data_IF_647076758959
#
_entry.id   IF_647076758959
#
_cell.length_a   1.000
_cell.length_b   1.000
_cell.length_c   1.000
_cell.angle_alpha   90.00
_cell.angle_beta   90.00
_cell.angle_gamma   90.00
#
_symmetry.space_group_name_H-M   'P 1'
#
loop_
_entity.id
_entity.type
_entity.pdbx_description
1 polymer ?
#
# COMPACT_ATOMS: atom_id res chain seq x y z
N UNK A 1 22.22 65.09 1.90
CA UNK A 1 22.04 63.76 0.91
C UNK A 1 22.02 62.31 2.24
N UNK A 2 21.56 61.43 1.64
CA UNK A 2 21.29 60.51 2.95
C UNK A 2 21.23 59.05 2.50
N UNK A 3 22.36 58.05 2.89
CA UNK A 3 21.82 56.38 2.71
C UNK A 3 22.53 55.95 3.47
N UNK A 4 22.42 56.04 4.90
CA UNK A 4 22.59 54.73 6.31
C UNK A 4 22.22 53.57 5.46
N UNK A 5 23.74 52.71 5.63
CA UNK A 5 23.54 51.35 6.15
C UNK A 5 22.94 50.67 7.05
N UNK A 6 21.96 50.12 7.00
CA UNK A 6 21.22 49.40 8.09
C UNK A 6 22.03 48.19 8.66
N UNK A 7 22.30 48.63 10.13
CA UNK A 7 22.92 47.22 10.40
C UNK A 7 21.65 46.71 10.57
N UNK A 8 21.52 44.97 10.52
CA UNK A 8 20.97 43.84 10.93
C UNK A 8 20.90 43.20 12.14
N UNK A 9 20.03 43.23 12.60
CA UNK A 9 19.88 42.96 14.39
C UNK A 9 20.04 41.29 14.08
N UNK A 10 21.01 40.90 15.21
CA UNK A 10 21.66 39.21 15.42
C UNK A 10 20.58 38.45 15.18
N UNK A 11 19.51 38.80 15.97
CA UNK A 11 18.63 37.65 15.48
C UNK A 11 17.61 37.28 13.69
N UNK A 12 17.91 38.91 13.40
CA UNK A 12 17.93 38.21 11.84
C UNK A 12 18.64 37.44 11.27
N UNK A 13 19.97 36.94 11.43
CA UNK A 13 21.25 36.57 10.73
C UNK A 13 21.22 35.46 11.52
N UNK A 14 20.89 34.62 12.70
CA UNK A 14 20.59 33.56 12.78
C UNK A 14 19.72 33.06 12.63
N UNK A 15 18.60 33.48 12.25
CA UNK A 15 17.31 32.68 11.52
C UNK A 15 17.69 32.61 10.18
N UNK A 16 18.23 33.65 9.42
CA UNK A 16 18.61 33.18 8.08
C UNK A 16 19.80 31.68 8.02
N UNK A 17 21.48 31.71 9.13
CA UNK A 17 21.66 30.66 9.09
C UNK A 17 21.29 29.50 9.44
N UNK A 18 20.32 29.69 10.28
CA UNK A 18 18.91 28.44 10.57
C UNK A 18 18.89 27.73 9.82
N UNK A 19 18.13 28.79 8.74
CA UNK A 19 17.07 28.55 7.31
C UNK A 19 18.01 28.04 6.35
N UNK A 20 19.19 28.47 6.09
CA UNK A 20 20.35 28.04 5.39
C UNK A 20 21.05 26.71 5.66
N UNK A 21 20.97 25.89 7.10
CA UNK A 21 21.62 24.80 7.30
C UNK A 21 20.42 23.63 7.00
N UNK A 22 19.68 24.58 7.33
CA UNK A 22 18.30 23.53 6.72
C UNK A 22 18.29 23.03 5.35
N UNK A 23 18.39 24.53 4.79
CA UNK A 23 18.15 23.83 3.04
C UNK A 23 19.47 22.74 2.42
N UNK A 24 21.01 23.18 3.15
CA UNK A 24 21.92 22.52 2.91
C UNK A 24 22.05 21.02 3.85
N UNK A 25 20.92 20.53 4.43
CA UNK A 25 20.85 19.40 5.31
C UNK A 25 19.90 18.47 4.09
N UNK A 26 18.61 19.41 3.75
CA UNK A 26 17.61 18.75 2.70
C UNK A 26 18.23 18.28 1.56
N UNK A 27 18.98 19.29 0.67
CA UNK A 27 20.33 19.34 -0.44
C UNK A 27 21.09 17.67 -0.68
N UNK A 28 21.89 17.97 0.89
CA UNK A 28 22.72 16.60 1.31
C UNK A 28 21.74 15.26 1.50
N UNK A 29 20.61 15.33 1.73
CA UNK A 29 19.58 14.15 1.88
C UNK A 29 19.13 13.56 1.07
N UNK A 30 18.84 14.49 -0.04
CA UNK A 30 18.53 14.10 -1.44
C UNK A 30 19.69 13.25 -2.49
N UNK A 31 20.77 14.25 -2.17
CA UNK A 31 21.79 13.49 -2.74
C UNK A 31 22.45 12.34 -2.54
N UNK A 32 22.56 11.74 -1.15
CA UNK A 32 22.64 10.49 -0.61
C UNK A 32 21.64 9.54 -1.25
N UNK A 33 20.66 9.61 -1.44
CA UNK A 33 19.33 8.81 -1.52
C UNK A 33 19.15 8.62 -2.84
N UNK A 34 19.49 9.55 -3.68
CA UNK A 34 20.15 9.40 -5.29
C UNK A 34 21.37 8.53 -5.46
N UNK A 35 22.39 8.24 -4.98
CA UNK A 35 23.47 7.82 -5.12
C UNK A 35 23.41 6.39 -5.00
N UNK A 36 22.21 5.58 -3.96
CA UNK A 36 21.61 4.55 -3.27
C UNK A 36 21.49 3.85 -4.38
N UNK A 37 20.20 4.67 -5.37
CA UNK A 37 19.72 3.89 -6.38
C UNK A 37 20.10 3.88 -8.22
N UNK A 38 21.15 3.87 -8.34
CA UNK A 38 22.17 4.14 -9.38
C UNK A 38 21.30 4.76 -10.80
N UNK A 39 22.17 4.53 -11.95
CA UNK A 39 21.58 5.25 -13.31
C UNK A 39 21.28 3.75 -13.70
N UNK A 40 19.96 3.11 -14.14
CA UNK A 40 19.64 2.29 -14.90
C UNK A 40 20.18 2.71 -16.64
N UNK A 41 21.46 2.03 -17.12
CA UNK A 41 21.31 1.98 -18.17
C UNK A 41 21.14 0.81 -19.03
N UNK A 42 20.31 0.92 -19.84
CA UNK A 42 19.89 0.09 -20.89
C UNK A 42 20.33 0.52 -22.18
N UNK A 43 20.16 -0.33 -23.18
CA UNK A 43 20.59 -0.47 -24.75
C UNK A 43 19.50 0.71 -25.24
N UNK A 44 19.69 1.44 -26.40
CA UNK A 44 18.37 2.43 -26.99
C UNK A 44 17.64 1.27 -27.83
N UNK A 45 16.41 1.32 -28.05
CA UNK A 45 15.91 0.31 -29.24
C UNK A 45 16.13 1.13 -30.53
N UNK A 46 16.21 0.12 -31.38
CA UNK A 46 16.74 0.34 -32.79
C UNK A 46 15.29 0.59 -33.30
N UNK A 47 15.07 1.66 -33.94
CA UNK A 47 13.83 2.27 -35.11
C UNK A 47 14.08 1.28 -36.07
N UNK A 48 12.77 1.07 -36.71
CA UNK A 48 12.54 0.21 -37.78
C UNK A 48 11.12 0.52 -38.16
N UNK A 49 10.37 1.32 -38.90
CA UNK A 49 9.51 1.74 -39.39
C UNK A 49 9.01 0.85 -40.54
N UNK A 50 7.97 0.68 -40.44
CA UNK A 50 6.58 0.30 -41.64
C UNK A 50 5.54 -0.56 -41.27
N UNK A 51 4.35 0.26 -41.33
CA UNK A 51 3.49 -0.05 -42.53
C UNK A 51 1.71 -0.86 -41.28
N UNK A 52 1.16 0.13 -41.07
CA UNK A 52 -0.45 -0.77 -41.27
C UNK A 52 -1.42 -0.42 -40.07
N UNK A 53 -2.51 0.70 -40.72
CA UNK A 53 -3.18 0.82 -39.49
C UNK A 53 -4.45 -0.16 -39.57
N UNK A 54 -4.38 -0.57 -38.34
CA UNK A 54 -5.45 -1.40 -37.73
C UNK A 54 -5.87 -0.89 -36.71
N UNK A 55 -7.23 -0.21 -37.10
CA UNK A 55 -8.08 0.05 -35.87
C UNK A 55 -8.83 -1.16 -34.79
N UNK A 56 -7.67 -1.11 -33.84
CA UNK A 56 -8.04 -2.71 -32.76
C UNK A 56 -9.33 -1.83 -31.99
N UNK A 57 -10.32 -1.99 -31.85
CA UNK A 57 -11.09 -1.43 -31.11
C UNK A 57 -10.99 -1.71 -29.99
N UNK A 58 -10.63 -1.06 -28.92
CA UNK A 58 -9.75 -1.38 -27.21
C UNK A 58 -11.41 -2.07 -26.76
N UNK A 59 -10.82 -3.32 -25.36
CA UNK A 59 -12.13 -3.54 -25.42
C UNK A 59 -12.53 -2.51 -24.10
N UNK A 60 -14.15 -2.58 -24.12
CA UNK A 60 -14.51 -1.59 -23.50
C UNK A 60 -14.69 -2.22 -21.94
N UNK A 61 -13.23 -2.14 -21.23
CA UNK A 61 -12.70 -2.59 -19.71
C UNK A 61 -14.23 -1.91 -18.76
N UNK A 62 -14.79 -2.89 -18.36
CA UNK A 62 -16.00 -2.98 -17.76
C UNK A 62 -16.24 -1.55 -17.15
N UNK A 63 -17.25 -1.50 -17.28
CA UNK A 63 -17.84 -0.05 -16.46
C UNK A 63 -17.93 -0.50 -15.08
N UNK A 64 -16.26 0.09 -14.30
CA UNK A 64 -16.78 0.14 -12.55
C UNK A 64 -18.09 0.99 -11.90
N UNK A 65 -18.33 -0.13 -11.57
CA UNK A 65 -19.54 1.55 -11.27
C UNK A 65 -19.25 2.93 -10.12
N UNK A 66 -19.38 3.68 -11.21
CA UNK A 66 -18.60 4.36 -9.79
C UNK A 66 -19.74 4.99 -8.43
N UNK A 67 -19.60 4.40 -7.45
CA UNK A 67 -20.15 4.12 -6.43
C UNK A 67 -20.46 3.30 -4.88
N UNK A 68 -19.60 2.17 -5.63
CA UNK A 68 -19.27 1.05 -4.03
C UNK A 68 -17.89 1.00 -4.26
N UNK A 69 -17.36 0.32 -3.07
CA UNK A 69 -16.41 -0.34 -2.97
C UNK A 69 -16.72 -2.09 -3.01
N UNK A 70 -15.46 -2.79 -3.55
CA UNK A 70 -15.91 -4.01 -4.19
C UNK A 70 -15.49 -5.05 -2.82
N UNK A 71 -16.90 -5.52 -2.36
CA UNK A 71 -16.59 -6.35 -1.10
C UNK A 71 -14.85 -7.32 -1.67
N UNK A 72 -14.64 -7.95 -0.14
CA UNK A 72 -13.83 -9.22 -0.35
C UNK A 72 -14.53 -10.55 -0.96
N UNK A 73 -14.44 -10.84 -1.90
CA UNK A 73 -14.54 -12.31 -2.52
C UNK A 73 -13.95 -13.42 -1.31
N UNK A 74 -15.24 -14.12 -0.99
CA UNK A 74 -14.74 -15.36 0.10
C UNK A 74 -14.36 -16.30 -0.64
N UNK A 75 -13.22 -17.42 0.31
CA UNK A 75 -12.93 -18.29 -0.36
C UNK A 75 -13.25 -19.27 1.08
N UNK A 76 -12.76 -20.97 0.57
CA UNK A 76 -12.65 -22.06 1.89
C UNK A 76 -10.91 -22.10 1.41
N UNK A 77 -10.58 -21.50 0.26
CA UNK A 77 -8.97 -22.08 0.22
C UNK A 77 -8.44 -20.64 1.02
N UNK A 78 -7.45 -21.38 1.23
CA UNK A 78 -6.47 -19.87 2.94
C UNK A 78 -5.63 -18.88 1.72
N UNK A 79 -5.57 -19.27 0.77
CA UNK A 79 -4.09 -18.97 -0.50
C UNK A 79 -5.33 -17.78 -1.10
N UNK A 80 -6.17 -18.39 -1.71
CA UNK A 80 -7.36 -17.58 -2.06
C UNK A 80 -7.93 -16.43 -1.79
N UNK A 81 -8.30 -16.78 -0.56
CA UNK A 81 -8.80 -16.20 0.54
C UNK A 81 -7.89 -14.79 0.81
N UNK A 82 -6.61 -15.10 1.07
CA UNK A 82 -5.67 -14.30 2.04
C UNK A 82 -5.20 -13.23 0.13
N UNK A 83 -5.04 -13.72 -1.11
CA UNK A 83 -5.17 -12.81 -2.12
C UNK A 83 -6.18 -11.70 -2.03
N UNK A 84 -7.52 -12.18 -2.15
CA UNK A 84 -8.78 -11.43 -1.81
C UNK A 84 -8.80 -10.51 -0.80
N UNK A 85 -8.15 -10.44 0.27
CA UNK A 85 -8.20 -10.05 1.13
C UNK A 85 -7.30 -8.75 0.88
N UNK A 86 -5.60 -9.17 0.26
CA UNK A 86 -4.48 -8.09 0.15
C UNK A 86 -5.18 -7.63 -1.51
N UNK A 87 -5.64 -7.61 -2.35
CA UNK A 87 -6.53 -6.92 -3.33
C UNK A 87 -7.06 -5.50 -2.69
N UNK A 88 -8.14 -6.08 -1.73
CA UNK A 88 -9.24 -5.19 -1.45
C UNK A 88 -8.37 -4.31 -0.33
N UNK A 89 -7.53 -4.56 0.21
CA UNK A 89 -6.57 -3.71 1.19
C UNK A 89 -5.92 -2.70 0.55
N UNK A 90 -5.56 -2.92 -0.54
CA UNK A 90 -4.34 -1.89 -1.52
C UNK A 90 -5.24 -1.57 -2.68
N UNK A 91 -6.60 -1.94 -2.99
CA UNK A 91 -7.40 -1.51 -4.15
C UNK A 91 -8.73 -0.14 -3.81
N UNK A 92 -7.74 0.94 -3.46
CA UNK A 92 -8.42 2.33 -3.16
C UNK A 92 -8.53 3.52 -4.03
N UNK A 93 -9.24 3.97 -3.88
CA UNK A 93 -9.20 5.67 -5.10
C UNK A 93 -9.89 6.76 -4.08
N UNK A 94 -9.08 7.72 -4.12
CA UNK A 94 -9.31 8.97 -3.34
C UNK A 94 -9.64 10.16 -4.01
N UNK A 95 -10.37 9.89 -5.26
CA UNK A 95 -11.31 10.13 -5.91
C UNK A 95 -12.77 10.17 -6.25
N UNK A 96 -13.13 8.65 -5.51
CA UNK A 96 -14.03 7.71 -5.47
C UNK A 96 -15.13 8.17 -4.70
N UNK A 97 -14.80 9.20 -3.95
CA UNK A 97 -15.95 10.01 -2.96
C UNK A 97 -15.72 9.06 -1.39
N UNK A 98 -15.23 7.83 -1.70
CA UNK A 98 -14.83 7.16 0.20
C UNK A 98 -13.53 7.96 0.82
N UNK A 99 -13.69 7.47 2.34
CA UNK A 99 -12.43 7.96 3.08
C UNK A 99 -12.41 6.37 3.23
N UNK A 100 -10.66 6.63 4.34
CA UNK A 100 -10.12 5.22 4.28
C UNK A 100 -10.93 4.00 5.09
N UNK A 101 -12.16 4.50 6.00
CA UNK A 101 -12.66 3.89 6.71
C UNK A 101 -13.95 3.25 6.05
N UNK A 102 -14.29 3.92 5.24
CA UNK A 102 -15.57 3.25 4.34
C UNK A 102 -14.26 1.78 3.35
N UNK A 103 -13.01 1.77 3.36
CA UNK A 103 -12.93 0.32 2.63
C UNK A 103 -12.55 -0.38 3.68
N UNK A 104 -11.73 -0.15 4.70
CA UNK A 104 -12.54 -1.14 6.40
C UNK A 104 -12.80 -1.50 6.36
N UNK A 105 -13.94 -0.83 6.09
CA UNK A 105 -15.44 -1.66 6.55
C UNK A 105 -15.65 -2.89 5.67
N UNK A 106 -15.26 -2.76 4.52
CA UNK A 106 -15.40 -4.00 3.69
C UNK A 106 -14.47 -4.66 3.94
N UNK A 107 -13.65 -4.61 4.79
CA UNK A 107 -12.60 -5.80 4.72
C UNK A 107 -13.13 -6.59 6.17
N UNK A 108 -13.44 -5.90 7.36
CA UNK A 108 -14.19 -5.94 8.19
C UNK A 108 -15.25 -7.05 8.03
N UNK A 109 -16.10 -7.12 6.99
CA UNK A 109 -17.12 -7.99 6.64
C UNK A 109 -16.87 -9.60 6.53
N UNK A 110 -15.44 -9.58 6.14
CA UNK A 110 -15.00 -11.12 6.34
C UNK A 110 -14.04 -11.53 7.61
N UNK A 111 -14.08 -10.50 9.11
CA UNK A 111 -13.49 -10.51 9.99
C UNK A 111 -13.83 -11.98 10.53
N UNK A 112 -13.19 -12.63 11.49
CA UNK A 112 -13.78 -14.12 11.97
C UNK A 112 -14.91 -13.44 13.48
N UNK A 113 -16.15 -13.88 13.20
CA UNK A 113 -17.32 -13.51 13.60
C UNK A 113 -17.57 -14.02 15.09
N UNK A 114 -16.38 -14.11 15.67
CA UNK A 114 -16.19 -14.51 17.07
C UNK A 114 -16.36 -13.06 17.82
N UNK A 115 -15.64 -11.94 17.01
CA UNK A 115 -15.36 -10.93 17.48
C UNK A 115 -13.51 -10.44 18.24
N UNK A 116 -13.05 -11.86 18.04
CA UNK A 116 -12.26 -11.88 19.55
C UNK A 116 -11.20 -10.81 19.14
N UNK A 117 -10.38 -11.26 17.44
CA UNK A 117 -9.25 -10.33 16.49
C UNK A 117 -9.62 -9.39 16.05
N UNK A 118 -11.26 -8.67 16.39
CA UNK A 118 -11.77 -7.53 15.27
C UNK A 118 -10.98 -6.45 15.76
N UNK A 119 -10.87 -6.06 16.72
CA UNK A 119 -10.23 -5.35 17.62
C UNK A 119 -8.45 -5.12 17.13
N UNK A 120 -7.76 -5.84 17.04
CA UNK A 120 -6.53 -5.78 16.54
C UNK A 120 -6.54 -5.97 15.44
N UNK A 121 -7.10 -6.68 14.71
CA UNK A 121 -7.56 -6.29 13.03
C UNK A 121 -7.99 -4.96 12.77
N UNK A 122 -8.25 -3.98 13.09
CA UNK A 122 -8.93 -2.96 13.03
C UNK A 122 -7.64 -1.88 13.02
N UNK A 123 -6.79 -2.17 14.39
CA UNK A 123 -5.72 -1.64 14.75
C UNK A 123 -4.56 -1.90 13.15
N UNK A 124 -4.43 -3.37 13.05
CA UNK A 124 -3.66 -3.65 11.73
C UNK A 124 -3.81 -2.87 10.47
N UNK A 125 -5.15 -3.25 9.89
CA UNK A 125 -5.97 -2.26 8.92
C UNK A 125 -5.50 -0.88 9.25
N UNK A 126 -5.53 -0.06 10.05
CA UNK A 126 -5.54 1.06 10.19
C UNK A 126 -3.45 1.57 9.92
N UNK A 127 -2.98 0.85 10.01
CA UNK A 127 -1.39 0.84 9.14
C UNK A 127 -1.40 0.56 7.84
N UNK A 128 -2.58 0.18 7.11
CA UNK A 128 -2.18 -0.10 5.50
C UNK A 128 -2.62 1.18 4.80
N UNK A 129 -4.00 1.81 5.12
CA UNK A 129 -4.65 2.75 4.27
C UNK A 129 -3.71 4.36 4.80
N UNK A 130 -3.49 5.32 4.07
CA UNK A 130 -3.39 6.50 4.65
C UNK A 130 -4.15 7.52 5.41
N UNK A 131 -3.78 7.89 6.58
CA UNK A 131 -4.38 8.48 7.50
C UNK A 131 -5.39 9.99 6.84
N UNK A 132 -6.17 10.50 7.75
CA UNK A 132 -6.98 10.96 6.67
C UNK A 132 -6.92 12.23 6.42
N UNK A 133 -5.87 12.76 6.65
CA UNK A 133 -5.01 14.10 6.85
C UNK A 133 -4.36 13.88 5.17
N UNK A 134 -3.70 13.09 5.08
CA UNK A 134 -2.90 12.33 4.27
C UNK A 134 -3.73 12.07 2.56
N UNK A 135 -5.04 11.43 3.32
CA UNK A 135 -6.18 11.17 2.06
C UNK A 135 -6.43 12.53 1.32
N UNK A 136 -6.88 13.13 2.48
CA UNK A 136 -7.27 14.79 1.67
C UNK A 136 -6.72 15.33 1.01
N UNK A 137 -4.90 15.06 1.13
CA UNK A 137 -3.90 15.57 0.25
C UNK A 137 -4.14 15.13 -0.98
N UNK A 138 -3.89 13.31 -0.99
CA UNK A 138 -3.67 12.49 -2.45
C UNK A 138 -5.06 13.03 -3.04
N UNK A 139 -5.99 13.06 -2.79
CA UNK A 139 -7.59 13.60 -3.53
C UNK A 139 -6.98 14.50 -4.46
N UNK A 140 -6.17 15.59 -4.20
CA UNK A 140 -5.98 16.30 -4.81
C UNK A 140 -5.41 15.84 -6.33
N UNK A 141 -4.74 14.85 -6.24
CA UNK A 141 -4.33 14.39 -7.44
C UNK A 141 -4.68 13.27 -7.54
N UNK A 142 -6.29 12.72 -7.26
CA UNK A 142 -6.99 11.81 -7.73
C UNK A 142 -6.26 10.36 -7.46
N UNK A 143 -5.64 10.41 -6.55
CA UNK A 143 -4.26 8.94 -5.95
C UNK A 143 -5.36 7.41 -5.96
N UNK A 144 -5.31 6.73 -6.92
CA UNK A 144 -5.40 5.49 -6.91
C UNK A 144 -3.68 4.80 -6.18
N UNK A 145 -4.83 3.27 -5.89
CA UNK A 145 -3.91 1.99 -5.40
C UNK A 145 -4.39 0.62 -5.46
N UNK A 146 -3.24 -0.19 -6.28
CA UNK A 146 -3.58 -1.29 -6.68
C UNK A 146 -2.54 -2.38 -6.38
N UNK A 147 -2.70 -3.27 -5.94
CA UNK A 147 -1.83 -4.66 -5.71
C UNK A 147 -1.86 -5.55 -6.55
N UNK A 148 -0.14 -5.78 -7.50
CA UNK A 148 -0.20 -6.98 -8.10
C UNK A 148 0.59 -8.07 -7.20
N UNK A 149 0.28 -8.98 -7.28
CA UNK A 149 0.25 -9.84 -5.93
C UNK A 149 2.31 -10.59 -6.97
N UNK A 150 2.65 -10.85 -6.78
CA UNK A 150 3.44 -11.74 -7.18
C UNK A 150 3.57 -13.28 -6.26
N UNK A 151 3.45 -13.09 -5.29
CA UNK A 151 3.45 -14.95 -4.44
C UNK A 151 2.93 -14.81 -3.33
N UNK A 152 2.43 -16.04 -2.92
CA UNK A 152 1.38 -16.40 -1.92
C UNK A 152 1.26 -17.63 -1.57
N UNK A 153 2.43 -17.60 -0.31
CA UNK A 153 2.75 -18.97 0.42
C UNK A 153 2.34 -19.02 2.04
N UNK A 154 2.18 -20.48 2.70
CA UNK A 154 2.38 -20.47 3.71
C UNK A 154 4.09 -20.25 4.17
N UNK A 155 4.56 -19.44 5.10
CA UNK A 155 5.71 -19.06 5.45
C UNK A 155 6.04 -20.22 6.48
N UNK A 156 7.73 -20.58 6.11
CA UNK A 156 8.27 -21.88 6.78
C UNK A 156 8.16 -21.72 8.56
N UNK A 157 8.63 -20.10 9.07
CA UNK A 157 8.17 -19.65 10.66
C UNK A 157 6.93 -20.22 10.83
N UNK A 158 5.71 -20.35 10.25
CA UNK A 158 4.29 -20.87 10.61
C UNK A 158 4.39 -22.24 11.09
N UNK A 159 4.85 -23.16 10.66
CA UNK A 159 5.23 -24.45 11.30
C UNK A 159 5.20 -24.56 12.95
N UNK A 160 6.88 -23.77 12.49
CA UNK A 160 7.31 -23.25 13.54
C UNK A 160 6.63 -23.02 14.88
N UNK A 161 6.22 -21.78 14.76
CA UNK A 161 4.87 -21.29 15.45
C UNK A 161 3.57 -22.13 16.05
N UNK A 162 3.46 -22.70 14.91
CA UNK A 162 1.94 -24.05 15.18
C UNK A 162 2.95 -25.19 16.52
N UNK A 163 3.84 -25.11 16.39
CA UNK A 163 4.83 -26.20 17.15
C UNK A 163 5.14 -25.62 18.90
N UNK A 164 5.13 -24.31 18.50
CA UNK A 164 5.48 -24.00 19.68
C UNK A 164 4.63 -23.34 20.64
N UNK A 165 3.56 -22.95 20.38
CA UNK A 165 1.74 -22.63 20.63
C UNK A 165 1.62 -23.63 21.90
N UNK A 166 1.11 -23.37 23.19
CA UNK A 166 0.28 -23.28 23.97
C UNK A 166 -1.11 -24.04 23.66
N UNK A 167 -1.11 -25.06 23.95
CA UNK A 167 -2.94 -26.16 23.61
C UNK A 167 -3.73 -24.78 23.52
N UNK A 168 -4.51 -24.64 22.72
CA UNK A 168 -5.80 -23.96 22.60
C UNK A 168 -4.75 -22.21 22.42
N UNK A 169 -3.91 -22.17 22.19
CA UNK A 169 -3.65 -20.97 21.92
C UNK A 169 -3.62 -20.54 20.21
N UNK A 170 -4.08 -21.24 19.19
CA UNK A 170 -4.23 -21.38 18.15
C UNK A 170 -5.27 -22.45 18.05
N UNK A 171 -6.08 -21.77 17.42
CA UNK A 171 -7.12 -22.61 16.35
C UNK A 171 -6.94 -23.83 15.42
N UNK A 172 -7.76 -24.34 16.13
CA UNK A 172 -7.39 -25.51 14.88
C UNK A 172 -8.34 -24.94 13.65
N UNK A 173 -7.57 -25.43 12.28
CA UNK A 173 -7.91 -24.40 10.99
C UNK A 173 -7.29 -23.06 11.03
N UNK A 174 -6.69 -22.68 11.50
CA UNK A 174 -5.99 -21.66 11.38
C UNK A 174 -4.58 -21.76 10.70
N UNK A 175 -4.31 -20.48 9.73
CA UNK A 175 -3.02 -20.64 9.27
C UNK A 175 -2.64 -19.50 8.79
N UNK A 176 -1.27 -19.48 8.32
CA UNK A 176 -0.51 -18.11 7.81
C UNK A 176 -0.27 -17.59 6.17
N UNK A 177 -0.82 -17.00 5.47
CA UNK A 177 -0.30 -16.75 4.22
C UNK A 177 0.57 -15.16 4.13
N UNK A 178 1.70 -15.50 3.61
CA UNK A 178 2.59 -14.48 3.12
C UNK A 178 2.53 -14.40 1.93
N UNK A 179 1.62 -12.89 1.67
CA UNK A 179 1.66 -11.98 0.76
C UNK A 179 3.07 -11.07 -0.10
N UNK A 180 3.23 -11.67 -1.25
CA UNK A 180 4.58 -10.53 -1.72
C UNK A 180 3.79 -9.75 -3.15
N UNK A 181 3.91 -8.60 -3.22
CA UNK A 181 3.88 -7.94 -4.54
C UNK A 181 4.29 -6.69 -4.67
N UNK A 182 3.95 -5.84 -6.14
CA UNK A 182 3.97 -4.81 -5.89
C UNK A 182 2.74 -3.59 -5.90
N UNK A 183 3.33 -3.04 -4.93
CA UNK A 183 1.75 -1.49 -4.45
C UNK A 183 2.25 -0.77 -6.03
N UNK A 184 1.49 0.00 -6.80
CA UNK A 184 1.16 0.42 -7.64
C UNK A 184 0.56 1.85 -6.86
N UNK A 185 0.90 3.27 -7.77
CA UNK A 185 0.39 4.30 -6.76
C UNK A 185 0.15 5.37 -8.67
N UNK A 186 -1.09 5.32 -8.63
CA UNK A 186 -1.04 6.56 -9.90
C UNK A 186 -2.31 7.74 -9.49
N UNK A 187 -1.56 8.99 -10.39
CA UNK A 187 -2.23 9.67 -9.95
C UNK A 187 -1.81 11.22 -10.68
N UNK A 188 -2.44 12.37 -10.96
CA UNK A 188 -1.90 13.48 -11.52
C UNK A 188 -1.69 14.79 -10.58
N UNK A 189 -0.35 15.13 -11.67
CA UNK A 189 0.05 16.07 -10.89
C UNK A 189 0.63 17.04 -12.25
N UNK A 190 -0.11 17.90 -11.79
CA UNK A 190 -0.09 19.44 -13.13
C UNK A 190 -0.33 19.10 -14.60
N UNK A 191 -1.67 18.59 -14.55
CA UNK A 191 -2.44 18.12 -15.48
C UNK A 191 -1.25 16.85 -16.11
N UNK A 192 -0.63 16.54 -15.54
CA UNK A 192 0.67 14.77 -15.93
C UNK A 192 0.58 13.34 -15.39
N UNK A 193 0.34 12.50 -15.51
CA UNK A 193 0.24 11.30 -14.91
C UNK A 193 1.39 11.55 -13.85
N UNK A 194 1.04 11.05 -13.35
CA UNK A 194 2.48 10.27 -12.40
C UNK A 194 2.26 8.82 -11.69
N UNK A 195 3.01 8.03 -11.21
CA UNK A 195 3.01 6.96 -11.02
C UNK A 195 4.28 6.40 -10.17
N UNK A 196 4.09 5.24 -9.16
CA UNK A 196 5.10 5.03 -8.06
C UNK A 196 4.79 3.27 -8.09
N UNK A 197 5.76 2.95 -7.80
CA UNK A 197 5.75 1.17 -7.97
C UNK A 197 6.58 0.97 -6.59
N UNK A 198 6.45 0.15 -5.68
CA UNK A 198 7.10 -0.28 -4.40
C UNK A 198 6.94 -1.72 -3.94
N UNK A 199 7.34 -2.50 -3.91
CA UNK A 199 7.97 -4.08 -3.52
C UNK A 199 7.35 -3.70 -2.32
N UNK A 200 6.26 -4.84 -1.77
CA UNK A 200 5.69 -5.05 -0.70
C UNK A 200 5.87 -6.10 0.08
N UNK A 201 5.34 -6.62 0.89
CA UNK A 201 5.38 -8.11 1.96
C UNK A 201 4.48 -7.78 3.23
N UNK A 202 3.61 -9.01 3.13
CA UNK A 202 3.42 -9.02 4.72
C UNK A 202 2.50 -10.10 4.52
N UNK A 203 2.35 -10.40 5.87
CA UNK A 203 1.02 -12.10 6.00
C UNK A 203 -0.35 -11.43 6.64
N UNK A 204 -1.16 -12.96 6.23
CA UNK A 204 -2.48 -12.67 6.31
C UNK A 204 -3.01 -13.79 6.94
N UNK A 205 -3.12 -13.43 8.83
CA UNK A 205 -3.67 -14.98 8.97
C UNK A 205 -4.62 -15.25 9.13
N UNK A 206 -5.43 -16.51 9.08
CA UNK A 206 -6.75 -16.76 8.16
C UNK A 206 -7.37 -18.21 9.12
N UNK A 207 -8.54 -18.15 9.38
CA UNK A 207 -9.25 -19.31 9.59
C UNK A 207 -9.98 -19.57 8.82
N UNK A 208 -10.09 -21.52 8.90
CA UNK A 208 -10.91 -22.19 7.37
C UNK A 208 -11.33 -23.16 8.21
N UNK A 209 -11.39 -24.02 7.43
CA UNK A 209 -11.86 -25.49 8.01
C UNK A 209 -10.94 -26.07 9.03
N UNK A 210 -11.09 -26.64 10.00
CA UNK A 210 -12.70 -26.84 10.51
C UNK A 210 -12.94 -26.19 10.81
N UNK A 211 -12.78 -25.07 11.27
CA UNK A 211 -13.97 -24.34 12.40
C UNK A 211 -14.86 -23.64 11.36
N UNK A 212 -14.68 -23.43 10.25
CA UNK A 212 -15.20 -22.84 9.21
C UNK A 212 -15.80 -23.39 7.96
N UNK A 213 -16.70 -23.33 7.34
CA UNK A 213 -16.91 -23.59 5.86
C UNK A 213 -16.68 -22.62 4.77
N UNK A 214 -16.48 -21.68 5.43
CA UNK A 214 -15.28 -20.48 4.31
C UNK A 214 -14.63 -20.05 5.16
N UNK A 215 -13.32 -19.17 4.76
CA UNK A 215 -12.41 -18.87 5.52
C UNK A 215 -12.68 -17.24 6.23
N UNK A 216 -12.41 -17.08 7.27
CA UNK A 216 -12.31 -15.78 7.86
C UNK A 216 -10.93 -15.11 8.05
N UNK A 217 -10.86 -13.77 8.28
CA UNK A 217 -9.63 -12.78 8.26
C UNK A 217 -9.23 -12.86 10.00
N UNK A 218 -8.16 -12.93 10.38
CA UNK A 218 -7.82 -12.79 11.85
C UNK A 218 -7.07 -12.05 12.24
N UNK A 219 -5.99 -11.12 11.81
CA UNK A 219 -5.19 -10.46 11.59
C UNK A 219 -4.05 -10.40 10.66
N UNK A 220 -3.73 -9.14 10.59
CA UNK A 220 -2.46 -8.87 9.24
C UNK A 220 -1.16 -8.54 10.18
N UNK A 221 -0.52 -9.05 9.31
CA UNK A 221 1.08 -8.61 10.13
C UNK A 221 1.44 -7.21 9.74
N UNK A 222 2.80 -6.71 10.21
CA UNK A 222 3.00 -5.30 10.02
C UNK A 222 3.21 -5.10 8.81
N UNK A 223 3.07 -4.60 7.34
CA UNK A 223 3.88 -4.22 6.14
C UNK A 223 4.74 -3.91 6.10
N UNK A 224 5.30 -4.85 5.12
CA UNK A 224 6.67 -4.90 5.11
C UNK A 224 7.77 -5.54 5.94
N UNK A 225 6.99 -6.44 7.16
CA UNK A 225 7.51 -7.43 7.83
C UNK A 225 6.68 -8.20 8.08
N UNK A 226 6.72 -9.02 7.07
CA UNK A 226 6.09 -10.47 6.95
C UNK A 226 6.59 -11.58 8.29
N UNK A 227 5.99 -12.91 7.97
CA UNK A 227 6.14 -14.13 9.05
C UNK A 227 6.90 -14.77 7.69
N UNK A 228 8.28 -14.95 7.63
CA UNK A 228 9.46 -15.86 6.93
C UNK A 228 9.63 -17.07 6.64
#
# INVERSE_FOLDING_TARGET
MKTSAADTPPRKRVIVLIAAGLSVLLLAGIGVYGLIQGPRTGPPPDNSEADGPAATAAPEDGTQTPGRIVPVERSSDPETFARNVATAVFAWDTGAGFMPLDYTAVVMEVADPTGTEQAGLANDLAAYLPVREAWVDLRQYATTQHLEITDAFVPEAWATAQAQAQPGQITEGTTAITIEGVRYRAGVWNEKPVASEHEVAFTVFVICEPAYDTCHLLRLSELDNPLR
#
